data_IF_095911448367
#
_entry.id   IF_095911448367
#
_cell.length_a   1.000
_cell.length_b   1.000
_cell.length_c   1.000
_cell.angle_alpha   90.00
_cell.angle_beta   90.00
_cell.angle_gamma   90.00
#
_symmetry.space_group_name_H-M   'P 1'
#
loop_
_entity.id
_entity.type
_entity.pdbx_description
1 polymer ?
#
# COMPACT_ATOMS: atom_id res chain seq x y z
N UNK A 1 7.01 -28.44 19.04
CA UNK A 1 6.92 -27.46 18.04
C UNK A 1 7.72 -28.28 17.29
N UNK A 2 7.82 -28.74 15.63
CA UNK A 2 8.49 -28.91 14.39
C UNK A 2 9.18 -27.80 13.99
N UNK A 3 10.62 -28.05 14.29
CA UNK A 3 11.26 -26.46 13.93
C UNK A 3 11.48 -26.12 12.38
N UNK A 4 10.86 -27.82 11.60
CA UNK A 4 11.24 -27.65 10.19
C UNK A 4 9.94 -26.70 9.66
N UNK A 5 8.73 -26.56 10.21
CA UNK A 5 7.48 -25.87 10.16
C UNK A 5 8.19 -24.18 10.26
N UNK A 6 8.68 -23.99 11.28
CA UNK A 6 8.81 -22.64 11.81
C UNK A 6 10.39 -21.75 11.17
N UNK A 7 11.14 -22.92 10.45
CA UNK A 7 12.03 -22.43 9.60
C UNK A 7 11.65 -22.16 7.88
N UNK A 8 10.13 -23.10 7.71
CA UNK A 8 9.79 -22.42 6.24
C UNK A 8 8.77 -21.36 6.95
N UNK A 9 8.18 -21.01 7.56
CA UNK A 9 7.70 -19.65 7.56
C UNK A 9 8.33 -18.77 8.03
N UNK A 10 9.86 -19.23 8.89
CA UNK A 10 10.77 -18.13 8.87
C UNK A 10 11.20 -17.62 6.96
N UNK A 11 11.55 -18.53 6.37
CA UNK A 11 11.87 -18.27 4.80
C UNK A 11 11.10 -17.97 4.12
N UNK A 12 9.60 -18.11 4.33
CA UNK A 12 8.42 -17.07 3.60
C UNK A 12 8.30 -15.69 4.45
N UNK A 13 9.43 -15.53 5.21
CA UNK A 13 9.33 -14.26 5.94
C UNK A 13 10.43 -13.14 5.52
N UNK A 14 11.91 -14.27 5.17
CA UNK A 14 13.15 -13.62 5.25
C UNK A 14 13.39 -14.20 3.62
N UNK A 15 12.32 -13.86 2.99
CA UNK A 15 12.99 -12.79 1.71
C UNK A 15 13.33 -11.66 1.89
N UNK A 16 14.48 -11.36 1.74
CA UNK A 16 15.42 -10.75 2.55
C UNK A 16 14.75 -8.92 2.04
N UNK A 17 13.82 -8.72 3.59
CA UNK A 17 13.31 -7.64 3.18
C UNK A 17 14.23 -6.56 2.30
N UNK A 18 13.99 -6.09 1.22
CA UNK A 18 15.01 -4.73 0.93
C UNK A 18 15.13 -3.66 1.18
N UNK A 19 16.41 -3.54 2.42
CA UNK A 19 16.30 -2.71 3.09
C UNK A 19 16.55 -1.28 2.53
N UNK A 20 16.04 -0.60 2.37
CA UNK A 20 16.07 0.90 1.88
C UNK A 20 16.75 1.86 2.74
N UNK A 21 17.93 2.45 2.52
CA UNK A 21 18.45 3.56 3.59
C UNK A 21 17.11 5.01 3.75
N UNK A 22 17.07 5.95 4.42
CA UNK A 22 15.68 6.72 4.26
C UNK A 22 15.82 7.50 2.83
N UNK A 23 16.85 8.00 2.45
CA UNK A 23 17.60 8.70 1.65
C UNK A 23 16.99 7.82 0.00
N UNK A 24 16.87 6.19 -0.01
CA UNK A 24 16.52 5.54 -1.18
C UNK A 24 15.27 5.48 -1.25
N UNK A 25 14.46 5.36 0.05
CA UNK A 25 12.85 5.14 0.37
C UNK A 25 12.62 7.15 -0.72
N UNK A 26 13.21 7.86 0.15
CA UNK A 26 12.55 8.72 -0.40
C UNK A 26 12.83 9.43 -2.04
N UNK A 27 13.75 9.07 -2.39
CA UNK A 27 13.62 8.74 -3.93
C UNK A 27 12.72 7.76 -4.61
N UNK A 28 12.56 6.76 -4.45
CA UNK A 28 11.47 5.93 -4.74
C UNK A 28 10.22 6.59 -4.78
N UNK A 29 9.90 6.87 -3.67
CA UNK A 29 8.39 7.96 -3.30
C UNK A 29 8.43 9.04 -4.22
N UNK A 30 9.45 9.65 -4.26
CA UNK A 30 9.54 10.85 -5.77
C UNK A 30 9.57 10.37 -6.74
N UNK A 31 10.29 9.28 -7.17
CA UNK A 31 10.51 8.91 -8.34
C UNK A 31 8.59 8.16 -8.98
N UNK A 32 7.57 7.87 -8.22
CA UNK A 32 6.37 6.97 -7.87
C UNK A 32 5.62 8.61 -8.01
N UNK A 33 5.70 9.42 -7.60
CA UNK A 33 4.85 10.64 -7.27
C UNK A 33 4.90 11.25 -9.25
N UNK A 34 5.44 11.00 -9.55
CA UNK A 34 5.71 11.65 -11.33
C UNK A 34 5.11 10.65 -11.78
N UNK A 35 5.01 9.91 -11.24
CA UNK A 35 4.03 8.48 -12.44
C UNK A 35 2.99 7.97 -11.94
N UNK A 36 2.06 8.71 -10.80
CA UNK A 36 0.94 8.12 -10.20
C UNK A 36 -0.32 9.13 -11.06
N UNK A 37 -1.12 8.66 -11.10
CA UNK A 37 -2.38 9.51 -11.53
C UNK A 37 -2.98 9.58 -10.26
N UNK A 38 -2.96 9.80 -8.96
CA UNK A 38 -3.76 9.69 -8.13
C UNK A 38 -4.62 10.95 -7.66
N UNK A 39 -4.02 12.29 -8.49
CA UNK A 39 -4.60 13.44 -8.39
C UNK A 39 -6.12 13.39 -9.16
N UNK A 40 -6.03 12.29 -10.25
CA UNK A 40 -7.32 12.20 -11.17
C UNK A 40 -8.46 11.13 -10.35
N UNK A 41 -8.19 10.86 -9.04
CA UNK A 41 -8.88 9.48 -8.72
C UNK A 41 -10.20 10.73 -7.63
N UNK A 42 -11.32 9.89 -8.48
CA UNK A 42 -12.76 10.25 -7.75
C UNK A 42 -12.76 10.58 -6.55
N UNK A 43 -12.14 9.60 -5.34
CA UNK A 43 -12.02 10.27 -3.84
C UNK A 43 -10.71 10.98 -3.51
N UNK A 44 -10.11 11.62 -4.50
CA UNK A 44 -9.07 12.68 -4.11
C UNK A 44 -9.76 13.81 -4.20
N UNK A 45 -9.21 14.82 -3.14
CA UNK A 45 -10.13 16.03 -2.55
C UNK A 45 -8.88 17.10 -2.66
N UNK A 46 -9.45 17.97 -2.11
CA UNK A 46 -8.91 19.60 -1.93
C UNK A 46 -7.71 19.40 -0.82
N UNK A 47 -8.07 18.41 0.22
CA UNK A 47 -7.27 18.44 1.28
C UNK A 47 -6.02 17.58 0.79
N UNK A 48 -6.01 16.66 0.12
CA UNK A 48 -4.91 15.78 -0.47
C UNK A 48 -4.15 16.59 -1.85
N UNK A 49 -4.55 17.54 -2.14
CA UNK A 49 -4.10 18.22 -2.99
C UNK A 49 -3.21 19.54 -2.15
N UNK A 50 -3.71 20.22 -1.32
CA UNK A 50 -3.05 20.59 -0.63
C UNK A 50 -1.52 20.29 0.02
N UNK A 51 -2.26 18.70 0.84
CA UNK A 51 -1.16 17.88 1.36
C UNK A 51 0.11 17.46 0.45
N UNK A 52 0.13 17.23 -1.16
CA UNK A 52 0.97 17.32 -2.09
C UNK A 52 0.70 15.68 -1.74
N UNK A 53 -0.34 15.05 -1.54
CA UNK A 53 -0.52 13.91 -0.84
C UNK A 53 -0.54 12.71 -2.70
N UNK A 54 0.16 12.27 -2.83
CA UNK A 54 0.33 11.60 -3.41
C UNK A 54 1.14 9.60 -3.70
N UNK A 55 0.79 8.73 -4.51
CA UNK A 55 1.41 7.94 -4.31
C UNK A 55 1.10 7.24 -3.02
N UNK A 56 -0.42 6.82 -3.12
CA UNK A 56 -0.57 6.18 -1.51
C UNK A 56 -0.39 4.96 -1.92
N UNK A 57 -0.49 4.19 -3.12
CA UNK A 57 0.09 3.20 -2.86
C UNK A 57 1.55 2.51 -2.27
N UNK A 58 2.07 3.61 -2.07
CA UNK A 58 3.66 3.38 -1.71
C UNK A 58 3.76 3.91 -0.28
N UNK A 59 2.80 4.82 -0.03
CA UNK A 59 2.80 5.28 2.03
C UNK A 59 2.05 5.05 2.47
N UNK A 60 0.82 4.08 1.74
CA UNK A 60 -0.38 3.37 2.34
C UNK A 60 -1.18 4.04 3.41
N UNK A 61 -1.04 5.24 3.54
CA UNK A 61 -2.24 6.20 3.63
C UNK A 61 -2.45 7.51 3.16
N UNK A 62 -3.67 8.26 3.05
CA UNK A 62 -3.34 10.45 3.15
C UNK A 62 -2.74 10.07 4.60
N UNK A 63 -2.32 11.47 4.14
CA UNK A 63 -1.34 11.91 5.67
C UNK A 63 -2.46 12.74 6.34
N UNK A 64 -3.48 13.14 5.79
CA UNK A 64 -4.21 14.13 6.96
C UNK A 64 -5.65 12.92 7.26
N UNK A 65 -5.72 12.05 6.74
CA UNK A 65 -6.75 11.19 7.12
C UNK A 65 -8.25 11.85 6.06
N UNK A 66 -8.00 12.67 4.99
CA UNK A 66 -8.89 13.24 4.72
C UNK A 66 -9.83 12.42 3.75
N UNK A 67 -8.67 11.48 2.41
CA UNK A 67 -9.57 10.38 1.50
C UNK A 67 -10.27 9.72 2.94
N UNK A 68 -11.65 9.59 2.84
CA UNK A 68 -12.65 8.68 3.92
C UNK A 68 -13.75 7.86 3.04
N UNK A 69 -13.70 8.41 1.58
CA UNK A 69 -15.62 8.05 1.49
C UNK A 69 -14.75 6.61 0.00
N UNK A 70 -14.50 5.86 0.19
CA UNK A 70 -14.58 4.73 -0.74
C UNK A 70 -15.93 4.45 -1.91
N UNK A 71 -16.57 4.82 -1.41
CA UNK A 71 -17.86 4.76 -2.14
C UNK A 71 -17.80 5.56 -4.04
N UNK A 72 -16.97 6.51 -3.72
CA UNK A 72 -16.41 6.96 -4.97
C UNK A 72 -15.93 6.03 -5.98
N UNK A 73 -15.14 4.90 -5.50
CA UNK A 73 -14.42 4.44 -6.38
C UNK A 73 -12.64 4.59 -6.64
N UNK A 74 -11.76 3.77 -6.37
CA UNK A 74 -10.46 4.51 -7.38
C UNK A 74 -10.29 3.96 -8.60
N UNK A 75 -9.49 4.70 -9.09
CA UNK A 75 -8.68 4.47 -10.66
C UNK A 75 -7.62 4.18 -10.46
N UNK A 76 -7.13 3.21 -9.35
CA UNK A 76 -6.02 2.55 -9.00
C UNK A 76 -5.10 1.92 -9.93
N UNK A 77 -6.11 0.96 -10.18
CA UNK A 77 -5.60 -0.10 -11.43
C UNK A 77 -4.87 0.10 -13.04
N UNK A 78 -5.58 1.59 -13.51
CA UNK A 78 -5.09 2.22 -14.43
C UNK A 78 -4.10 2.91 -13.92
N UNK A 79 -3.24 2.64 -12.94
CA UNK A 79 -1.98 3.61 -12.94
C UNK A 79 -0.71 2.70 -13.08
N UNK A 80 0.30 3.38 -14.22
CA UNK A 80 1.45 2.49 -14.28
C UNK A 80 2.51 2.09 -13.22
N UNK A 81 2.41 2.95 -12.50
CA UNK A 81 2.77 2.09 -10.80
C UNK A 81 2.39 1.23 -10.52
N UNK A 82 0.94 1.16 -10.29
CA UNK A 82 0.17 0.23 -9.98
C UNK A 82 0.28 -1.35 -10.50
N UNK A 83 0.65 -1.32 -12.01
CA UNK A 83 0.94 -2.65 -12.90
C UNK A 83 2.21 -2.76 -12.94
N UNK A 84 3.38 -1.73 -12.34
CA UNK A 84 4.70 -2.16 -12.87
C UNK A 84 5.38 -2.67 -11.39
N UNK A 85 4.41 -2.63 -10.20
CA UNK A 85 4.69 -3.04 -8.63
C UNK A 85 3.95 -4.45 -9.05
N UNK A 86 3.01 -5.06 -9.56
CA UNK A 86 2.43 -6.16 -9.31
C UNK A 86 1.20 -5.85 -8.18
N UNK A 87 0.89 -4.76 -8.00
CA UNK A 87 -0.70 -4.28 -6.80
C UNK A 87 -1.23 -5.39 -7.01
N UNK A 88 -2.01 -6.00 -6.15
CA UNK A 88 -3.46 -6.96 -6.78
C UNK A 88 -4.79 -6.47 -5.82
N UNK A 89 -4.43 -4.89 -4.30
CA UNK A 89 -5.17 -4.58 -3.64
C UNK A 89 -5.17 -3.29 -4.60
N UNK A 90 -6.69 -2.73 -4.05
CA UNK A 90 -7.17 -1.22 -4.34
C UNK A 90 -6.97 -0.27 -2.93
N UNK A 91 -7.58 1.01 -3.20
CA UNK A 91 -7.80 1.64 -1.87
C UNK A 91 -6.81 2.08 -1.14
N UNK A 92 -5.42 1.65 -1.22
CA UNK A 92 -4.61 2.59 -0.62
C UNK A 92 -4.14 3.59 0.23
N UNK A 93 -4.96 4.18 0.10
CA UNK A 93 -5.54 5.40 0.60
C UNK A 93 -6.15 5.54 2.07
N UNK A 94 -6.90 4.67 2.18
CA UNK A 94 -8.23 4.53 2.89
C UNK A 94 -7.15 2.89 3.84
N UNK A 95 -7.08 2.32 3.32
CA UNK A 95 -6.92 0.82 3.58
C UNK A 95 -5.30 0.15 4.00
N UNK A 96 -4.22 1.38 3.99
CA UNK A 96 -3.28 0.76 4.37
C UNK A 96 -2.26 0.03 2.94
N UNK A 97 -1.18 0.14 2.68
CA UNK A 97 -0.09 -0.49 1.95
C UNK A 97 -1.10 -1.87 1.84
N UNK A 98 -0.63 -2.37 0.35
CA UNK A 98 -0.69 -3.69 -0.26
C UNK A 98 -0.16 -4.54 1.04
N UNK A 99 0.76 -4.67 1.49
CA UNK A 99 1.65 -5.71 2.96
C UNK A 99 0.58 -5.70 3.91
N UNK A 100 -0.26 -4.14 4.35
CA UNK A 100 -0.70 -3.89 5.52
C UNK A 100 -2.13 -4.85 5.35
N UNK A 101 -2.85 -4.79 4.44
CA UNK A 101 -3.86 -5.32 3.53
C UNK A 101 -4.09 -6.88 3.48
N UNK A 102 -2.83 -7.13 3.42
CA UNK A 102 -2.83 -8.75 3.26
C UNK A 102 -2.52 -9.08 4.48
N UNK A 103 -1.55 -8.68 5.70
CA UNK A 103 -1.49 -8.98 6.78
C UNK A 103 -2.75 -8.58 7.40
N UNK A 104 -3.91 -7.91 7.60
CA UNK A 104 -5.29 -7.65 7.95
C UNK A 104 -5.92 -8.71 7.66
N UNK A 105 -6.10 -8.93 6.25
CA UNK A 105 -6.87 -10.01 5.81
C UNK A 105 -6.50 -11.63 6.67
N UNK A 106 -5.70 -11.47 6.86
CA UNK A 106 -5.00 -13.11 7.56
C UNK A 106 -5.18 -12.95 8.61
N UNK A 107 -5.57 -11.73 9.62
CA UNK A 107 -6.17 -11.63 10.69
C UNK A 107 -7.70 -11.73 10.89
N UNK A 108 -8.42 -11.34 10.03
CA UNK A 108 -9.56 -11.22 10.19
C UNK A 108 -10.44 -13.37 9.39
N UNK A 109 -8.99 -13.66 8.76
CA UNK A 109 -9.46 -14.57 9.02
C UNK A 109 -8.96 -15.89 10.10
N UNK A 110 -8.27 -15.72 10.44
CA UNK A 110 -7.79 -15.76 11.97
C UNK A 110 -9.18 -15.85 13.00
N UNK A 111 -9.63 -14.85 13.24
CA UNK A 111 -10.79 -14.30 14.37
C UNK A 111 -12.27 -14.95 13.52
N UNK A 112 -12.27 -15.31 11.87
CA UNK A 112 -13.46 -16.14 12.21
C UNK A 112 -13.32 -17.66 12.17
N UNK A 113 -11.84 -18.77 12.00
CA UNK A 113 -11.48 -19.64 12.07
C UNK A 113 -11.52 -19.88 13.67
N UNK A 114 -11.48 -19.04 14.71
CA UNK A 114 -10.56 -19.05 15.91
C UNK A 114 -11.63 -17.88 17.08
#
# INVERSE_FOLDING_TARGET
>A
MDVTKFEKYLALLTDHPLVLSPAERAGIILARKEHCICSTCPTYRECAEKAGDHAFCTIGKSRDGCITDESRGCNCPDCAVYRDVGFEKDLFCTRGTEQQQRILSVLEMRDKVY
#
